data_IF_911363002894
#
_entry.id   IF_911363002894
#
_cell.length_a   1.000
_cell.length_b   1.000
_cell.length_c   1.000
_cell.angle_alpha   90.00
_cell.angle_beta   90.00
_cell.angle_gamma   90.00
#
_symmetry.space_group_name_H-M   'P 1'
#
loop_
_entity.id
_entity.type
_entity.pdbx_description
1 polymer ?
#
# COMPACT_ATOMS: atom_id res chain seq x y z
N UNK A 1 -10.57 -17.12 -4.70
CA UNK A 1 -10.81 -16.51 -5.16
C UNK A 1 -9.51 -15.48 -4.65
N UNK A 2 -9.68 -14.31 -5.90
CA UNK A 2 -8.19 -13.22 -6.10
C UNK A 2 -7.77 -12.29 -4.84
N UNK A 3 -6.64 -12.35 -4.23
CA UNK A 3 -6.53 -10.77 -3.33
C UNK A 3 -6.14 -9.75 -4.09
N UNK A 4 -7.31 -8.86 -3.98
CA UNK A 4 -6.78 -7.71 -4.85
C UNK A 4 -5.97 -6.59 -3.95
N UNK A 5 -5.20 -5.94 -4.36
CA UNK A 5 -3.99 -5.18 -4.03
C UNK A 5 -4.03 -3.70 -4.69
N UNK A 6 -4.32 -2.86 -3.85
CA UNK A 6 -4.36 -1.11 -4.51
C UNK A 6 -3.16 -0.75 -4.66
N UNK A 7 -2.54 -0.76 -5.18
CA UNK A 7 -1.25 0.12 -5.54
C UNK A 7 -1.08 1.51 -6.22
N UNK A 8 -0.81 2.48 -5.04
CA UNK A 8 -1.22 3.85 -5.17
C UNK A 8 0.29 4.31 -4.85
N UNK A 9 1.13 4.88 -6.36
CA UNK A 9 2.28 5.15 -6.49
C UNK A 9 2.29 6.51 -7.50
N UNK A 10 3.26 7.54 -8.06
CA UNK A 10 3.09 8.31 -8.91
C UNK A 10 4.02 7.72 -9.81
N UNK A 11 4.51 7.16 -9.49
CA UNK A 11 6.35 7.14 -10.27
C UNK A 11 6.03 5.65 -10.95
N UNK A 12 5.88 5.98 -12.47
CA UNK A 12 5.49 5.09 -13.45
C UNK A 12 6.52 3.62 -13.26
N UNK A 13 7.73 3.59 -12.98
CA UNK A 13 8.80 3.33 -12.90
C UNK A 13 8.60 2.44 -11.50
N UNK A 14 8.60 2.79 -10.27
CA UNK A 14 8.18 2.28 -9.31
C UNK A 14 7.37 1.51 -9.37
N UNK A 15 5.73 1.88 -9.43
CA UNK A 15 4.76 1.10 -9.94
C UNK A 15 4.23 0.26 -10.47
N UNK A 16 5.20 -0.09 -11.89
CA UNK A 16 5.41 -1.15 -12.87
C UNK A 16 5.97 -2.23 -11.59
N UNK A 17 7.02 -2.07 -11.35
CA UNK A 17 7.48 -3.01 -10.82
C UNK A 17 7.33 -3.42 -9.52
N UNK A 18 6.83 -2.70 -8.73
CA UNK A 18 5.63 -3.74 -7.56
C UNK A 18 4.47 -4.09 -8.48
N UNK A 19 4.04 -3.37 -9.20
CA UNK A 19 3.15 -4.32 -10.08
C UNK A 19 3.14 -5.79 -10.50
N UNK A 20 4.76 -6.19 -11.01
CA UNK A 20 5.18 -6.85 -11.67
C UNK A 20 5.50 -8.25 -10.33
N UNK A 21 6.02 -7.68 -9.60
CA UNK A 21 6.49 -8.20 -7.72
C UNK A 21 5.23 -8.75 -7.64
N UNK A 22 4.65 -8.74 -7.55
CA UNK A 22 3.23 -8.92 -6.80
C UNK A 22 2.23 -9.72 -7.49
N UNK A 23 2.44 -9.33 -8.86
CA UNK A 23 1.30 -10.27 -9.71
C UNK A 23 2.14 -11.82 -9.70
N UNK A 24 3.33 -12.25 -9.75
CA UNK A 24 4.11 -13.18 -10.01
C UNK A 24 3.92 -13.75 -8.34
N UNK A 25 3.44 -13.71 -7.39
CA UNK A 25 3.01 -13.78 -6.42
C UNK A 25 1.52 -14.39 -6.03
N UNK A 26 0.78 -13.83 -7.61
CA UNK A 26 -0.88 -14.50 -7.76
C UNK A 26 -1.55 -13.23 -7.36
N UNK A 27 -1.36 -11.83 -7.37
CA UNK A 27 -2.25 -10.92 -6.41
C UNK A 27 -2.63 -10.55 -7.60
N UNK A 28 -3.99 -9.83 -7.23
CA UNK A 28 -4.66 -8.87 -8.52
C UNK A 28 -4.30 -7.43 -8.13
N UNK A 29 -3.94 -6.86 -8.83
CA UNK A 29 -3.54 -5.31 -8.97
C UNK A 29 -4.51 -4.51 -9.48
N UNK A 30 -4.57 -3.42 -8.52
CA UNK A 30 -5.22 -1.84 -8.80
C UNK A 30 -4.60 -0.92 -8.92
N UNK A 31 -4.18 0.01 -9.71
CA UNK A 31 -3.23 0.84 -10.01
C UNK A 31 -4.05 2.25 -9.55
N UNK A 32 -3.55 3.40 -9.21
CA UNK A 32 -3.65 4.82 -8.99
C UNK A 32 -2.35 5.33 -8.75
N UNK A 33 -2.85 6.45 -9.46
CA UNK A 33 -1.72 7.45 -9.96
C UNK A 33 -1.72 8.30 -9.33
N UNK A 34 -2.32 8.86 -8.00
CA UNK A 34 -2.13 9.55 -6.83
C UNK A 34 -3.17 9.57 -5.88
N UNK A 35 -3.09 10.34 -4.68
CA UNK A 35 -3.72 9.99 -3.65
C UNK A 35 -5.07 9.61 -3.75
N UNK A 36 -5.77 11.03 -4.45
CA UNK A 36 -7.17 11.08 -4.69
C UNK A 36 -7.81 9.97 -5.57
N UNK A 37 -7.20 9.74 -6.32
CA UNK A 37 -7.56 8.27 -7.38
C UNK A 37 -7.24 7.20 -6.55
N UNK A 38 -6.55 6.97 -5.72
CA UNK A 38 -6.44 6.19 -4.63
C UNK A 38 -7.77 5.98 -3.89
N UNK A 39 -7.77 7.11 -2.74
CA UNK A 39 -8.59 6.94 -2.63
C UNK A 39 -10.30 6.50 -2.92
N UNK A 40 -10.21 7.28 -3.77
CA UNK A 40 -11.75 7.14 -4.89
C UNK A 40 -11.85 5.04 -5.20
N UNK A 41 -10.83 4.99 -5.31
CA UNK A 41 -11.17 3.16 -6.00
C UNK A 41 -10.56 2.18 -4.28
N UNK A 42 -10.02 3.43 -3.50
CA UNK A 42 -10.56 1.99 -1.88
C UNK A 42 -12.01 1.84 -1.63
N UNK A 43 -12.93 3.42 -1.92
CA UNK A 43 -13.97 3.06 -1.63
C UNK A 43 -15.07 2.56 -2.29
N UNK A 44 -14.35 2.61 -3.39
CA UNK A 44 -15.38 1.65 -4.30
C UNK A 44 -14.94 -0.13 -4.57
N UNK A 45 -13.65 -0.10 -4.42
CA UNK A 45 -13.48 -1.65 -4.71
C UNK A 45 -13.34 -2.57 -3.39
N UNK A 46 -12.95 -1.83 -2.75
CA UNK A 46 -12.30 -2.00 -1.07
C UNK A 46 -11.51 -3.68 -1.46
N UNK A 47 -10.21 -2.84 -1.63
CA UNK A 47 -9.33 -4.31 -1.85
C UNK A 47 -8.97 -4.66 -0.33
N UNK A 48 -7.94 -5.82 -1.02
CA UNK A 48 -7.97 -5.99 0.55
C UNK A 48 -6.51 -5.89 1.05
N UNK A 49 -5.90 -5.07 0.86
CA UNK A 49 -4.51 -3.98 1.39
C UNK A 49 -4.15 -3.10 0.31
N UNK A 50 -3.85 -2.46 0.84
CA UNK A 50 -2.96 -0.67 -0.11
C UNK A 50 -1.63 -1.14 -0.09
N UNK A 51 -0.98 -0.48 -1.07
CA UNK A 51 0.45 0.14 -0.61
C UNK A 51 0.62 1.34 -1.18
N UNK A 52 0.97 2.48 -0.68
CA UNK A 52 1.07 3.57 -0.73
C UNK A 52 2.43 4.36 -0.61
N UNK A 53 2.61 5.10 -1.78
CA UNK A 53 4.28 6.03 -1.36
C UNK A 53 3.33 7.41 -0.75
N UNK A 54 4.05 7.80 0.38
CA UNK A 54 3.60 9.23 1.16
C UNK A 54 4.34 10.47 -0.22
N UNK A 55 5.08 10.15 -1.17
CA UNK A 55 5.54 11.65 -1.65
C UNK A 55 4.28 11.17 -3.19
N UNK A 56 3.20 11.99 -3.18
CA UNK A 56 2.36 12.18 -4.32
C UNK A 56 1.69 13.48 -4.04
N UNK A 57 1.61 14.04 -5.28
CA UNK A 57 1.41 15.50 -5.54
C UNK A 57 -0.30 15.34 -5.39
N UNK A 58 -0.69 16.40 -4.85
CA UNK A 58 -2.19 16.69 -4.32
C UNK A 58 -2.40 16.04 -2.77
N UNK A 59 -2.66 15.12 -2.72
CA UNK A 59 -3.47 14.22 -1.22
C UNK A 59 -2.12 13.09 -0.95
N UNK A 60 -1.25 13.61 -0.14
CA UNK A 60 0.03 12.70 0.45
C UNK A 60 -0.54 11.69 0.67
N UNK A 61 -0.01 10.75 1.04
CA UNK A 61 0.55 9.58 1.38
C UNK A 61 -0.46 9.40 2.88
N UNK A 62 -0.06 10.61 3.81
CA UNK A 62 -0.09 10.72 5.56
C UNK A 62 -1.92 10.63 5.21
N UNK A 63 -2.20 11.97 4.52
CA UNK A 63 -3.98 11.95 4.44
C UNK A 63 -4.56 10.80 4.09
N UNK A 64 -3.61 10.56 2.83
CA UNK A 64 -4.56 9.10 2.06
C UNK A 64 -4.87 8.06 3.53
N UNK A 65 -4.26 7.72 4.64
CA UNK A 65 -4.27 6.74 5.51
C UNK A 65 -5.19 7.54 6.66
N UNK A 66 -4.89 8.82 6.55
CA UNK A 66 -6.16 9.50 7.68
C UNK A 66 -7.56 9.44 7.29
N UNK A 67 -7.76 9.76 5.99
CA UNK A 67 -8.74 9.56 5.26
C UNK A 67 -9.81 8.04 5.16
N UNK A 68 -8.61 7.27 4.96
CA UNK A 68 -9.02 5.72 5.34
C UNK A 68 -9.44 5.44 6.47
N UNK A 69 -8.71 5.50 7.54
CA UNK A 69 -9.16 5.41 8.68
C UNK A 69 -10.49 6.16 9.66
N UNK A 70 -10.77 7.76 8.81
CA UNK A 70 -12.04 8.07 9.30
C UNK A 70 -13.07 6.90 8.65
N UNK A 71 -13.62 6.79 7.51
CA UNK A 71 -14.58 6.13 6.67
C UNK A 71 -14.53 4.72 7.41
N UNK A 72 -15.58 4.51 7.80
CA UNK A 72 -16.35 3.09 8.30
C UNK A 72 -15.77 1.91 7.13
N UNK A 73 -16.34 2.14 6.06
CA UNK A 73 -15.98 1.02 4.72
C UNK A 73 -14.51 0.89 4.88
N UNK A 74 -13.54 2.01 4.95
CA UNK A 74 -12.25 1.79 4.98
C UNK A 74 -11.42 1.41 5.83
N UNK A 75 -12.18 1.93 7.20
CA UNK A 75 -11.09 1.76 8.41
C UNK A 75 -10.26 0.66 8.96
N UNK A 76 -10.40 -0.53 8.55
CA UNK A 76 -9.77 -1.67 8.68
C UNK A 76 -8.70 -2.46 7.90
N UNK A 77 -8.80 -1.58 6.82
CA UNK A 77 -7.93 -2.08 5.32
C UNK A 77 -6.70 -1.94 5.96
N UNK A 78 -6.09 -3.01 5.39
CA UNK A 78 -4.34 -2.69 5.90
C UNK A 78 -3.99 -2.24 4.88
N UNK A 79 -2.66 -1.52 5.38
CA UNK A 79 -2.17 -0.36 4.66
C UNK A 79 -0.75 -0.71 4.91
N UNK A 80 -0.01 -0.46 3.58
CA UNK A 80 1.56 -0.56 3.54
C UNK A 80 2.14 0.64 2.96
N UNK A 81 3.36 0.91 3.79
CA UNK A 81 3.77 2.63 3.49
C UNK A 81 5.15 1.95 2.74
N UNK A 82 5.56 2.88 1.81
CA UNK A 82 7.01 2.48 0.80
C UNK A 82 7.20 4.00 0.32
N UNK A 83 7.90 4.57 1.10
CA UNK A 83 8.69 6.01 0.56
C UNK A 83 10.23 6.36 0.92
N UNK A 84 10.35 7.07 -0.07
CA UNK A 84 12.04 7.76 0.35
C UNK A 84 12.03 8.91 1.14
N UNK A 85 10.73 9.36 1.31
CA UNK A 85 10.38 10.36 2.60
C UNK A 85 10.46 10.09 3.94
N UNK A 86 12.45 10.10 4.41
CA UNK A 86 12.33 9.36 5.57
C UNK A 86 11.77 10.49 6.92
N UNK A 87 11.62 11.94 6.36
CA UNK A 87 11.18 12.55 8.10
C UNK A 87 9.42 12.44 8.11
N UNK A 88 8.68 11.58 7.37
CA UNK A 88 7.38 11.20 7.44
C UNK A 88 7.29 9.51 7.97
N UNK A 89 8.58 8.56 8.07
CA UNK A 89 8.34 7.68 7.92
C UNK A 89 8.31 6.94 9.81
N UNK A 90 8.46 8.18 10.25
CA UNK A 90 8.09 7.47 12.07
C UNK A 90 6.49 7.77 12.50
N UNK A 91 5.60 8.82 12.08
CA UNK A 91 5.02 9.31 11.69
C UNK A 91 3.89 8.02 11.25
N UNK A 92 4.11 7.65 10.43
CA UNK A 92 3.18 6.69 9.72
C UNK A 92 3.75 5.14 10.92
N UNK A 93 4.84 4.50 11.32
CA UNK A 93 4.79 3.90 11.91
C UNK A 93 4.01 4.02 12.99
N UNK A 94 3.78 5.27 13.37
CA UNK A 94 2.85 4.91 15.11
C UNK A 94 1.37 5.04 14.16
N UNK A 95 0.98 5.55 12.92
CA UNK A 95 -0.62 5.27 12.38
C UNK A 95 -0.51 3.17 12.10
N UNK A 96 0.16 2.64 11.56
CA UNK A 96 -0.13 1.45 10.63
C UNK A 96 0.84 0.73 11.12
N UNK A 97 2.02 0.84 12.33
CA UNK A 97 2.81 -0.02 12.62
C UNK A 97 4.24 -0.01 12.19
N UNK A 98 4.98 -0.60 12.15
CA UNK A 98 6.31 -0.62 11.72
C UNK A 98 6.68 -1.63 11.04
N UNK A 99 6.02 -2.71 10.81
CA UNK A 99 6.20 -3.60 10.11
C UNK A 99 5.56 -3.64 8.79
N UNK A 100 4.77 -2.34 8.62
CA UNK A 100 3.91 -1.89 7.65
C UNK A 100 4.30 -0.46 6.73
N UNK A 101 6.18 -0.19 7.05
CA UNK A 101 6.73 0.88 6.89
C UNK A 101 8.00 0.41 6.26
N UNK A 102 7.95 0.62 4.49
CA UNK A 102 9.47 0.39 4.28
C UNK A 102 10.02 1.57 3.26
N UNK A 103 10.88 1.85 4.12
CA UNK A 103 12.34 3.23 3.58
C UNK A 103 12.68 2.27 2.27
N UNK A 104 12.69 3.10 0.89
CA UNK A 104 13.37 3.08 -0.44
C UNK A 104 14.52 3.49 -0.24
N UNK A 105 15.35 2.75 -0.85
CA UNK A 105 15.42 1.39 -1.64
C UNK A 105 14.87 -0.01 -0.66
N UNK A 106 13.93 -0.52 -0.92
CA UNK A 106 13.54 -1.95 -0.20
C UNK A 106 13.88 -2.88 -0.50
N UNK A 107 13.88 -3.90 0.27
CA UNK A 107 13.53 -5.34 0.15
C UNK A 107 12.68 -5.64 -0.86
N UNK A 108 12.62 -6.32 -2.28
CA UNK A 108 11.15 -6.73 -2.03
C UNK A 108 11.14 -8.36 -1.21
N UNK A 109 12.06 -8.81 -1.06
CA UNK A 109 11.67 -10.55 -0.48
C UNK A 109 10.33 -10.28 0.55
N UNK A 110 11.17 -8.60 1.51
CA UNK A 110 10.55 -8.67 2.92
C UNK A 110 9.14 -8.72 2.39
N UNK A 111 9.01 -7.10 1.41
CA UNK A 111 7.83 -6.39 1.28
C UNK A 111 6.82 -7.76 1.08
N UNK A 112 6.87 -8.35 0.00
CA UNK A 112 6.21 -9.51 -0.19
C UNK A 112 5.43 -10.11 1.23
N UNK A 113 6.67 -10.87 1.74
CA UNK A 113 6.39 -11.22 3.09
C UNK A 113 5.77 -10.89 4.11
N UNK A 114 5.54 -9.29 4.01
CA UNK A 114 4.43 -8.65 4.70
C UNK A 114 3.28 -8.57 4.41
N UNK A 115 3.19 -8.54 3.32
CA UNK A 115 1.94 -8.65 2.26
C UNK A 115 1.23 -9.55 2.45
N UNK A 116 1.77 -10.70 2.22
CA UNK A 116 1.49 -12.35 2.49
C UNK A 116 0.55 -12.24 3.89
N UNK A 117 1.48 -11.88 4.97
CA UNK A 117 0.86 -11.43 6.27
C UNK A 117 0.07 -10.70 6.44
N UNK A 118 -0.44 -9.71 5.91
CA UNK A 118 -1.60 -8.81 5.83
C UNK A 118 -3.04 -9.41 5.13
N UNK A 119 -2.40 -10.08 4.12
CA UNK A 119 -3.50 -10.30 3.66
C UNK A 119 -4.13 -11.92 3.95
N UNK A 120 -3.74 -12.71 4.63
CA UNK A 120 -3.83 -13.80 5.16
C UNK A 120 -3.52 -14.85 4.19
N UNK A 121 -2.55 -14.84 3.56
CA UNK A 121 -2.31 -15.45 2.30
C UNK A 121 -0.62 -16.63 3.09
N UNK A 122 -1.28 -17.75 3.87
CA UNK A 122 -0.39 -19.03 4.15
C UNK A 122 0.88 -18.75 4.06
N UNK A 123 1.46 -17.96 4.25
CA UNK A 123 3.34 -18.45 3.99
C UNK A 123 3.71 -19.85 4.34
N UNK A 124 3.42 -20.84 3.30
CA UNK A 124 3.24 -22.21 3.66
C UNK A 124 4.70 -22.36 3.93
N UNK A 125 5.17 -22.51 4.19
CA UNK A 125 6.42 -22.83 4.07
C UNK A 125 7.30 -22.55 4.54
#
# INVERSE_FOLDING_TARGET
MSITILLVEDDPSVRELLKVLLEVEGYEIVEASDGLEGLEKAGELRPDLMIVDLMMPQVDGERVITRLRADPGTQRMPVIVVSGRYEALDRCRDMIGSDNVFAKPFEPVKLLKRVGTLVGQAVED
#
